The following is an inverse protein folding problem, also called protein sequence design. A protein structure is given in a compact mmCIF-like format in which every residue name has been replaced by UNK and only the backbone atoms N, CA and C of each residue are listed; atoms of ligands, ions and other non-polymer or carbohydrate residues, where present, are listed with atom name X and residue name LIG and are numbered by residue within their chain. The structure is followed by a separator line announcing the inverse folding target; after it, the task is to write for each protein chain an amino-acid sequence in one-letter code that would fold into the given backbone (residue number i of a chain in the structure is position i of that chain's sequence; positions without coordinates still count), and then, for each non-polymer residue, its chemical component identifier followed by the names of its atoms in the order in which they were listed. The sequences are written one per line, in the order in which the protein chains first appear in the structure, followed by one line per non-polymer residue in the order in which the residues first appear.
data_IF_487018172536
#
_entry.id   IF_487018172536
#
_cell.length_a   1.000
_cell.length_b   1.000
_cell.length_c   1.000
_cell.angle_alpha   90.00
_cell.angle_beta   90.00
_cell.angle_gamma   90.00
#
_symmetry.space_group_name_H-M   'P 1'
#
loop_
_entity.id
_entity.type
_entity.pdbx_description
1 polymer ?
#
# COMPACT_ATOMS: atom_id res chain seq x y z
N UNK A 1 -31.39 52.03 12.40
CA UNK A 1 -31.69 50.52 12.37
C UNK A 1 -30.26 50.49 13.17
N UNK A 2 -29.93 49.89 14.30
CA UNK A 2 -28.91 49.65 14.94
C UNK A 2 -28.31 48.20 13.88
N UNK A 3 -26.26 48.15 13.87
CA UNK A 3 -25.42 47.22 13.75
C UNK A 3 -25.57 46.32 14.74
N UNK A 4 -25.71 44.96 14.48
CA UNK A 4 -25.91 43.97 15.46
C UNK A 4 -24.09 43.10 15.62
N UNK A 5 -22.92 43.69 15.05
CA UNK A 5 -21.72 43.45 15.36
C UNK A 5 -20.60 43.87 15.72
N UNK A 6 -20.99 43.81 17.44
CA UNK A 6 -20.03 44.62 18.22
C UNK A 6 -19.53 43.39 19.06
N UNK A 7 -18.05 43.19 19.31
CA UNK A 7 -17.84 42.50 20.63
C UNK A 7 -17.66 40.85 20.85
N UNK A 8 -16.29 40.65 20.00
CA UNK A 8 -15.39 39.76 20.23
C UNK A 8 -13.92 40.22 20.99
N UNK A 9 -13.57 40.59 21.81
CA UNK A 9 -12.35 41.31 22.58
C UNK A 9 -11.99 40.16 23.44
N UNK A 10 -10.89 39.93 23.64
CA UNK A 10 -10.70 38.65 24.92
C UNK A 10 -9.42 37.92 24.77
N UNK A 11 -8.18 38.42 24.65
CA UNK A 11 -7.03 37.74 25.82
C UNK A 11 -6.14 37.58 25.05
N UNK A 12 -5.17 38.20 24.87
CA UNK A 12 -3.46 38.13 24.86
C UNK A 12 -3.34 37.91 26.25
N UNK A 13 -2.85 36.23 26.02
CA UNK A 13 -1.65 35.73 26.94
C UNK A 13 -0.20 35.57 26.46
N UNK A 14 0.81 36.72 27.01
CA UNK A 14 1.73 36.27 27.23
C UNK A 14 2.41 34.81 27.08
N UNK A 15 3.87 34.82 26.27
CA UNK A 15 4.71 34.05 26.32
C UNK A 15 5.99 35.05 27.17
N UNK A 16 6.09 34.53 28.31
CA UNK A 16 7.35 35.24 28.84
C UNK A 16 8.53 34.29 28.41
N UNK A 17 9.24 35.25 27.99
CA UNK A 17 10.71 34.61 27.40
C UNK A 17 11.90 34.26 28.61
N UNK A 18 11.99 33.26 28.73
CA UNK A 18 13.11 32.05 29.90
C UNK A 18 14.19 32.63 29.49
N UNK A 19 15.04 33.54 30.09
CA UNK A 19 16.56 33.28 29.51
C UNK A 19 17.26 31.65 29.66
N UNK A 20 18.38 31.70 28.74
CA UNK A 20 19.27 30.41 28.42
C UNK A 20 19.99 30.44 30.53
N UNK A 21 20.09 29.82 30.77
CA UNK A 21 21.15 29.49 31.97
C UNK A 21 22.34 28.67 31.36
N UNK A 22 23.06 29.29 31.59
CA UNK A 22 24.73 28.79 31.00
C UNK A 22 24.85 27.32 32.26
N UNK A 23 24.58 26.35 31.63
CA UNK A 23 25.56 24.80 32.67
C UNK A 23 26.85 24.58 31.57
N UNK A 24 27.56 24.45 32.23
CA UNK A 24 29.09 23.56 32.67
C UNK A 24 29.16 22.21 31.76
N UNK A 25 29.38 22.25 30.36
CA UNK A 25 29.86 20.78 30.22
C UNK A 25 30.49 20.20 31.09
N UNK A 26 30.09 18.95 31.54
CA UNK A 26 30.87 18.17 31.89
C UNK A 26 30.00 16.29 31.86
N UNK A 27 30.59 15.45 31.14
CA UNK A 27 30.73 14.21 30.80
C UNK A 27 30.36 12.80 31.62
N UNK A 28 29.17 12.64 31.98
CA UNK A 28 29.17 11.54 32.55
C UNK A 28 29.51 10.59 31.97
N UNK A 29 30.26 9.44 33.62
CA UNK A 29 31.46 8.19 34.19
C UNK A 29 30.22 6.90 34.29
N UNK A 30 30.24 6.66 32.86
CA UNK A 30 29.62 5.63 32.92
C UNK A 30 29.99 4.18 33.50
N UNK A 31 29.74 3.62 35.15
CA UNK A 31 30.48 2.61 35.82
C UNK A 31 29.39 1.19 35.08
N UNK A 32 30.17 0.42 34.99
CA UNK A 32 30.00 -0.88 34.24
C UNK A 32 28.92 -1.78 35.74
N UNK A 33 27.68 -1.83 35.00
CA UNK A 33 26.45 -2.77 35.67
C UNK A 33 27.00 -4.13 35.51
N UNK A 34 27.50 -4.70 36.46
CA UNK A 34 27.92 -5.90 36.67
C UNK A 34 26.91 -7.35 36.55
N UNK A 35 25.97 -7.66 35.50
CA UNK A 35 24.93 -8.56 35.87
C UNK A 35 25.27 -9.84 35.50
N UNK A 36 25.19 -10.94 36.76
CA UNK A 36 25.31 -12.01 36.79
C UNK A 36 24.51 -12.67 36.40
N UNK A 37 23.96 -13.58 35.33
CA UNK A 37 23.33 -13.93 34.99
C UNK A 37 23.53 -15.60 35.13
N UNK A 38 23.03 -16.49 36.55
CA UNK A 38 23.09 -17.85 36.56
C UNK A 38 22.49 -18.48 35.83
N UNK A 39 22.62 -19.20 35.32
CA UNK A 39 22.19 -20.80 34.46
C UNK A 39 22.43 -21.80 35.39
N UNK A 40 20.56 -21.97 35.83
CA UNK A 40 20.90 -22.90 36.79
C UNK A 40 19.80 -24.20 35.91
N UNK A 41 20.35 -25.26 35.30
CA UNK A 41 19.93 -26.41 34.60
C UNK A 41 19.50 -27.41 35.98
N UNK A 42 18.46 -27.37 35.37
CA UNK A 42 17.52 -28.77 36.24
C UNK A 42 16.93 -29.51 34.95
N UNK A 43 17.22 -30.55 34.90
CA UNK A 43 16.89 -31.95 34.23
C UNK A 43 16.03 -32.21 35.14
N UNK A 44 14.34 -32.88 34.94
CA UNK A 44 13.89 -33.87 35.28
C UNK A 44 12.75 -34.26 34.47
N UNK A 45 13.47 -35.77 33.91
CA UNK A 45 12.52 -36.43 32.91
C UNK A 45 11.23 -37.02 33.76
N UNK A 46 9.71 -36.80 32.99
CA UNK A 46 8.73 -37.75 33.38
C UNK A 46 7.77 -37.68 32.58
N UNK A 47 7.32 -39.04 31.18
CA UNK A 47 6.67 -39.17 30.93
C UNK A 47 5.08 -39.00 30.76
N UNK A 48 4.00 -38.54 30.28
CA UNK A 48 3.10 -39.32 30.03
C UNK A 48 2.21 -39.27 28.96
N UNK A 49 1.91 -40.21 28.01
CA UNK A 49 1.58 -40.44 27.14
C UNK A 49 -0.17 -39.92 26.87
N UNK A 50 -0.55 -39.52 26.10
CA UNK A 50 -2.01 -40.10 25.28
C UNK A 50 -1.72 -38.90 23.77
N UNK A 51 -2.31 -39.94 22.99
CA UNK A 51 -2.80 -39.26 21.55
C UNK A 51 -3.79 -38.91 21.42
N UNK A 52 -3.79 -38.36 19.72
CA UNK A 52 -4.82 -37.60 19.44
C UNK A 52 -4.76 -35.87 19.82
N UNK A 53 -4.24 -35.11 18.71
CA UNK A 53 -5.43 -34.23 17.79
C UNK A 53 -4.09 -33.72 16.68
N UNK A 54 -4.79 -33.75 15.77
CA UNK A 54 -4.34 -32.80 14.27
C UNK A 54 -3.06 -32.30 14.19
N UNK A 55 -2.63 -32.90 13.33
CA UNK A 55 -1.24 -31.96 12.81
C UNK A 55 -1.89 -31.55 11.97
N UNK A 56 -1.41 -30.24 12.15
CA UNK A 56 -1.87 -29.46 11.04
C UNK A 56 -0.60 -29.77 9.54
N UNK A 57 -0.99 -30.67 8.77
CA UNK A 57 -0.51 -31.32 7.66
C UNK A 57 -0.54 -29.91 6.65
N UNK A 58 1.30 -29.63 6.41
CA UNK A 58 1.66 -28.79 4.93
C UNK A 58 1.15 -29.67 3.88
N UNK A 59 -0.53 -28.97 3.55
CA UNK A 59 -0.86 -29.33 2.35
C UNK A 59 -0.24 -28.96 1.28
N UNK A 60 0.83 -28.27 1.32
CA UNK A 60 1.49 -28.00 -0.16
C UNK A 60 2.38 -29.02 -0.11
N UNK A 61 2.73 -29.68 0.53
CA UNK A 61 4.02 -30.91 -0.12
C UNK A 61 2.83 -32.06 -0.82
N UNK A 62 1.70 -32.26 -0.80
CA UNK A 62 1.03 -33.41 -1.61
C UNK A 62 -0.18 -32.84 -2.62
N UNK A 63 0.68 -31.28 -3.20
CA UNK A 63 -0.54 -30.75 -4.52
C UNK A 63 0.93 -30.62 -5.18
N UNK A 64 2.40 -30.64 -4.82
CA UNK A 64 3.54 -30.54 -6.01
C UNK A 64 4.20 -32.11 -6.07
N UNK A 65 4.00 -32.86 -5.41
CA UNK A 65 4.60 -34.21 -5.37
C UNK A 65 3.82 -35.41 -6.22
N UNK A 66 3.05 -34.52 -7.46
CA UNK A 66 2.62 -35.65 -8.61
C UNK A 66 3.29 -35.43 -9.48
N UNK A 67 4.19 -35.88 -9.76
CA UNK A 67 4.72 -36.20 -11.06
C UNK A 67 5.85 -35.42 -11.83
N UNK A 68 6.73 -36.19 -11.48
CA UNK A 68 8.00 -35.58 -12.13
C UNK A 68 8.55 -35.74 -13.33
N UNK A 69 7.24 -35.58 -14.25
CA UNK A 69 7.38 -35.68 -15.82
C UNK A 69 6.51 -34.62 -15.90
N UNK A 70 7.61 -33.22 -15.71
CA UNK A 70 6.81 -31.87 -15.67
C UNK A 70 6.20 -31.76 -17.36
N UNK A 71 5.52 -31.66 -18.00
CA UNK A 71 4.69 -31.14 -19.09
C UNK A 71 3.90 -29.66 -17.82
N UNK A 72 4.27 -28.65 -18.14
CA UNK A 72 3.38 -27.54 -17.60
C UNK A 72 2.35 -27.82 -17.92
N UNK A 73 0.99 -27.93 -17.07
CA UNK A 73 -0.04 -27.53 -17.04
C UNK A 73 -0.84 -26.30 -17.01
N UNK A 74 -0.60 -26.07 -18.19
CA UNK A 74 -1.44 -24.53 -18.20
C UNK A 74 -2.79 -24.83 -17.77
N UNK A 75 -4.16 -24.22 -17.25
CA UNK A 75 -5.19 -24.15 -17.29
C UNK A 75 -6.03 -24.05 -18.68
N UNK A 76 -6.18 -24.58 -19.55
CA UNK A 76 -6.17 -24.42 -20.74
C UNK A 76 -7.99 -23.70 -21.42
N UNK A 77 -8.62 -24.26 -19.69
CA UNK A 77 -10.00 -24.23 -19.89
C UNK A 77 -10.17 -22.83 -18.90
N UNK A 78 -11.45 -21.69 -18.84
CA UNK A 78 -11.78 -21.22 -18.03
C UNK A 78 -12.60 -21.50 -16.80
N UNK A 79 -11.71 -21.37 -15.48
CA UNK A 79 -11.88 -21.71 -14.77
C UNK A 79 -13.06 -20.83 -13.48
N UNK A 80 -13.84 -21.52 -12.87
CA UNK A 80 -14.85 -20.95 -11.99
C UNK A 80 -14.41 -19.74 -11.08
N UNK A 81 -14.81 -18.91 -10.60
CA UNK A 81 -14.28 -17.50 -10.37
C UNK A 81 -13.86 -17.75 -9.10
N UNK A 82 -14.63 -18.94 -8.00
CA UNK A 82 -14.28 -19.37 -6.89
C UNK A 82 -12.69 -20.28 -6.71
N UNK A 83 -12.62 -20.80 -7.62
CA UNK A 83 -11.41 -21.69 -8.00
C UNK A 83 -10.17 -20.48 -8.53
N UNK A 84 -10.46 -19.42 -9.15
CA UNK A 84 -9.13 -18.77 -9.59
C UNK A 84 -9.05 -18.17 -8.00
N UNK A 85 -10.07 -17.64 -7.39
CA UNK A 85 -10.02 -16.71 -6.09
C UNK A 85 -9.32 -17.50 -4.95
N UNK A 86 -9.74 -18.96 -5.23
CA UNK A 86 -8.88 -19.55 -3.99
C UNK A 86 -7.38 -19.90 -4.62
N UNK A 87 -6.89 -19.75 -5.45
CA UNK A 87 -5.65 -20.28 -6.30
C UNK A 87 -4.62 -18.39 -6.23
N UNK A 88 -5.20 -17.82 -6.52
CA UNK A 88 -4.99 -16.16 -6.04
C UNK A 88 -4.71 -15.99 -4.43
N UNK A 89 -5.00 -16.69 -3.66
CA UNK A 89 -4.69 -16.24 -2.20
C UNK A 89 -4.05 -17.19 -1.98
N UNK A 90 -3.99 -18.41 -2.48
CA UNK A 90 -3.04 -19.48 -2.21
C UNK A 90 -1.34 -18.97 -2.71
N UNK A 91 -1.11 -18.23 -3.68
CA UNK A 91 0.02 -18.02 -4.81
C UNK A 91 0.39 -16.69 -3.60
N UNK A 92 -0.58 -15.35 -3.58
CA UNK A 92 0.14 -14.38 -3.01
C UNK A 92 0.47 -14.83 -1.22
N UNK A 93 -0.69 -15.65 -0.71
CA UNK A 93 0.03 -16.16 0.91
C UNK A 93 1.27 -16.74 0.90
N UNK A 94 1.65 -17.85 -0.44
CA UNK A 94 3.52 -18.15 -0.47
C UNK A 94 3.90 -17.32 -0.79
N UNK A 95 3.63 -16.34 -1.92
CA UNK A 95 4.74 -15.16 -2.03
C UNK A 95 5.19 -14.54 -0.47
N UNK A 96 4.16 -14.16 -0.03
CA UNK A 96 4.10 -13.29 1.09
C UNK A 96 5.20 -14.14 2.20
N UNK A 97 5.24 -15.60 2.22
CA UNK A 97 5.99 -16.21 3.49
C UNK A 97 7.28 -16.03 2.68
N UNK A 98 7.64 -16.78 1.16
CA UNK A 98 8.66 -17.33 0.35
C UNK A 98 9.57 -16.24 -0.22
N UNK A 99 8.70 -15.39 -0.73
CA UNK A 99 9.35 -13.94 -1.10
C UNK A 99 9.59 -14.73 -2.78
N UNK A 100 9.31 -15.96 -3.42
CA UNK A 100 10.32 -16.63 -4.34
C UNK A 100 9.26 -15.84 -5.64
N UNK A 101 10.09 -15.34 -6.26
CA UNK A 101 9.72 -14.51 -7.38
C UNK A 101 9.26 -15.18 -8.39
N UNK A 102 10.21 -15.93 -8.82
CA UNK A 102 9.62 -17.09 -10.17
C UNK A 102 8.93 -18.02 -9.59
N UNK A 103 8.53 -18.70 -8.68
CA UNK A 103 7.06 -19.70 -8.46
C UNK A 103 5.75 -18.80 -8.30
N UNK A 104 5.77 -17.22 -8.14
CA UNK A 104 4.85 -16.44 -8.15
C UNK A 104 4.54 -16.46 -9.97
N UNK A 105 5.60 -16.28 -10.34
CA UNK A 105 5.08 -15.97 -11.92
C UNK A 105 4.82 -16.96 -12.59
N UNK A 106 5.40 -18.08 -12.03
CA UNK A 106 5.25 -19.71 -13.13
C UNK A 106 3.87 -20.17 -12.16
N UNK A 107 3.45 -19.68 -11.24
CA UNK A 107 1.85 -20.16 -10.52
C UNK A 107 0.97 -19.01 -11.03
N UNK A 108 1.15 -17.99 -11.82
CA UNK A 108 0.13 -16.96 -12.36
C UNK A 108 0.17 -17.57 -14.13
N UNK A 109 1.42 -17.78 -14.96
CA UNK A 109 1.32 -18.28 -16.14
C UNK A 109 0.44 -19.53 -16.09
N UNK A 110 0.45 -20.42 -15.30
CA UNK A 110 -0.60 -21.67 -15.04
C UNK A 110 -1.87 -21.43 -15.32
N UNK A 111 -2.39 -20.29 -14.54
CA UNK A 111 -3.64 -20.14 -14.92
C UNK A 111 -3.85 -19.92 -16.28
N UNK A 112 -3.14 -19.93 -17.19
CA UNK A 112 -3.71 -19.11 -18.33
C UNK A 112 -4.47 -17.76 -18.62
N UNK A 113 -4.26 -16.99 -20.20
CA UNK A 113 -4.49 -15.70 -20.05
C UNK A 113 -6.11 -15.41 -19.69
N UNK A 114 -6.52 -16.03 -20.04
CA UNK A 114 -8.08 -16.29 -20.32
C UNK A 114 -8.85 -15.68 -18.91
N UNK A 115 -8.06 -16.63 -17.98
CA UNK A 115 -8.65 -16.46 -15.85
C UNK A 115 -7.48 -15.05 -15.49
N UNK A 116 -6.68 -14.16 -16.41
CA UNK A 116 -6.15 -13.10 -15.75
C UNK A 116 -6.59 -12.13 -15.35
N UNK A 117 -8.21 -11.76 -15.97
CA UNK A 117 -8.53 -10.28 -15.44
C UNK A 117 -8.97 -10.39 -14.51
N UNK A 118 -9.68 -11.74 -13.65
CA UNK A 118 -10.27 -12.50 -12.71
C UNK A 118 -9.26 -12.76 -11.74
N UNK A 119 -8.20 -13.31 -12.18
CA UNK A 119 -6.80 -13.46 -11.06
C UNK A 119 -6.25 -12.26 -10.29
N UNK A 120 -6.10 -10.68 -11.77
CA UNK A 120 -5.74 -9.61 -10.86
C UNK A 120 -7.00 -9.12 -10.16
N UNK A 121 -8.03 -8.76 -10.41
CA UNK A 121 -9.10 -8.74 -9.88
C UNK A 121 -9.19 -9.47 -8.08
N UNK A 122 -9.02 -10.51 -8.41
CA UNK A 122 -8.68 -11.52 -7.10
C UNK A 122 -7.48 -11.29 -6.51
N UNK A 123 -6.53 -10.47 -7.02
CA UNK A 123 -5.57 -9.89 -6.29
C UNK A 123 -5.36 -8.97 -5.46
N UNK A 124 -5.89 -7.79 -5.87
CA UNK A 124 -6.51 -7.08 -5.50
C UNK A 124 -7.36 -6.88 -4.25
N UNK A 125 -8.29 -7.66 -4.28
CA UNK A 125 -9.24 -7.70 -3.51
C UNK A 125 -8.71 -8.37 -1.91
N UNK A 126 -7.86 -9.91 -2.43
CA UNK A 126 -7.11 -10.23 -1.34
C UNK A 126 -6.09 -9.58 -0.45
N UNK A 127 -5.33 -8.41 -1.32
CA UNK A 127 -4.42 -7.43 -0.78
C UNK A 127 -4.82 -6.55 -0.24
N UNK A 128 -6.20 -6.04 -0.22
CA UNK A 128 -7.10 -5.54 0.77
C UNK A 128 -7.44 -5.49 2.08
N UNK A 129 -7.23 -7.07 2.09
CA UNK A 129 -7.59 -7.56 3.39
C UNK A 129 -6.88 -8.20 4.20
N UNK A 130 -5.33 -7.85 3.96
CA UNK A 130 -3.74 -8.05 4.59
C UNK A 130 -3.77 -6.89 5.21
N UNK A 131 -3.17 -7.64 6.36
CA UNK A 131 -2.11 -6.94 7.40
C UNK A 131 -1.61 -5.53 6.53
N UNK A 132 -1.08 -4.38 7.12
CA UNK A 132 -0.27 -3.61 6.60
C UNK A 132 0.96 -4.51 5.70
N UNK A 133 1.23 -5.11 6.74
CA UNK A 133 3.19 -5.48 6.35
C UNK A 133 2.79 -6.59 5.16
N UNK A 134 1.72 -7.52 5.37
CA UNK A 134 1.47 -8.36 4.65
C UNK A 134 0.79 -7.82 2.95
N UNK A 135 -0.08 -6.69 2.99
CA UNK A 135 -0.13 -6.14 1.89
C UNK A 135 0.76 -5.02 1.00
N UNK A 136 2.02 -4.88 1.89
CA UNK A 136 3.02 -3.86 1.28
C UNK A 136 3.60 -5.45 0.46
N UNK A 137 3.72 -6.83 0.77
CA UNK A 137 4.71 -7.66 0.56
C UNK A 137 3.80 -8.10 -0.86
N UNK A 138 2.38 -8.37 -0.17
CA UNK A 138 1.80 -9.07 -1.66
C UNK A 138 1.82 -7.96 -3.07
N UNK A 139 1.67 -6.53 -2.61
CA UNK A 139 1.84 -5.21 -3.57
C UNK A 139 3.49 -5.68 -4.28
N UNK A 140 4.43 -6.00 -4.01
CA UNK A 140 5.63 -5.82 -4.43
C UNK A 140 5.51 -7.37 -5.53
N UNK A 141 4.59 -8.23 -5.29
CA UNK A 141 4.09 -9.98 -5.54
C UNK A 141 3.38 -9.20 -7.39
N UNK A 142 2.86 -8.43 -6.93
CA UNK A 142 2.58 -7.54 -8.23
C UNK A 142 2.90 -6.64 -9.22
N UNK A 143 3.84 -6.21 -8.23
CA UNK A 143 5.33 -5.18 -9.10
C UNK A 143 5.70 -6.64 -10.45
N UNK A 144 6.53 -7.76 -9.49
CA UNK A 144 7.38 -8.88 -9.99
C UNK A 144 6.21 -9.52 -11.23
N UNK A 145 4.87 -9.44 -10.63
CA UNK A 145 3.83 -9.74 -12.18
C UNK A 145 3.90 -8.87 -13.26
N UNK A 146 3.75 -7.81 -13.07
CA UNK A 146 3.95 -5.98 -13.70
C UNK A 146 5.31 -6.66 -14.69
N UNK A 147 6.14 -6.41 -13.94
CA UNK A 147 7.66 -6.22 -14.16
C UNK A 147 7.84 -7.56 -15.81
N UNK A 148 7.47 -8.99 -14.83
CA UNK A 148 7.47 -10.21 -16.36
C UNK A 148 6.14 -10.22 -17.07
N UNK A 149 5.93 -8.84 -16.91
CA UNK A 149 4.20 -8.57 -18.41
C UNK A 149 3.19 -9.79 -18.17
N UNK A 150 3.35 -11.01 -16.93
CA UNK A 150 2.04 -11.28 -17.06
C UNK A 150 0.82 -10.49 -16.11
N UNK A 151 1.33 -9.63 -15.69
CA UNK A 151 0.13 -8.32 -15.54
C UNK A 151 0.37 -6.99 -16.48
N UNK A 152 -0.73 -7.51 -17.61
CA UNK A 152 -0.10 -5.52 -18.40
C UNK A 152 -0.83 -4.48 -17.30
N UNK A 153 -0.75 -3.23 -18.01
CA UNK A 153 -1.26 -2.00 -17.23
C UNK A 153 -2.71 -2.34 -17.63
N UNK A 154 -3.34 -2.27 -18.88
CA UNK A 154 -5.05 -2.50 -19.22
C UNK A 154 -5.39 -3.14 -18.39
N UNK A 155 -4.73 -4.34 -17.67
CA UNK A 155 -5.71 -5.67 -16.71
C UNK A 155 -5.28 -5.36 -15.78
N UNK A 156 -4.43 -4.52 -15.32
CA UNK A 156 -4.35 -3.60 -13.53
C UNK A 156 -5.11 -2.40 -13.81
N UNK A 157 -5.42 -1.63 -14.78
CA UNK A 157 -6.41 -0.77 -14.84
C UNK A 157 -8.08 -1.04 -14.42
N UNK A 158 -8.11 -1.99 -15.65
CA UNK A 158 -9.78 -2.40 -15.53
C UNK A 158 -10.26 -3.23 -14.22
N UNK A 159 -9.33 -4.42 -13.56
CA UNK A 159 -9.22 -4.39 -12.19
C UNK A 159 -9.36 -3.52 -11.27
N UNK A 160 -8.65 -2.41 -11.02
CA UNK A 160 -8.92 -1.50 -10.13
C UNK A 160 -9.87 -0.83 -10.65
N UNK A 161 -10.18 0.04 -11.52
CA UNK A 161 -11.32 0.68 -11.56
C UNK A 161 -12.90 -0.57 -11.33
N UNK A 162 -12.67 -1.54 -11.48
CA UNK A 162 -13.84 -2.33 -11.28
C UNK A 162 -13.55 -2.32 -9.85
N UNK A 163 -12.64 -2.77 -8.71
CA UNK A 163 -12.82 -2.28 -7.52
C UNK A 163 -13.18 -1.12 -7.23
N UNK A 164 -12.60 -0.29 -7.38
CA UNK A 164 -12.61 1.18 -7.12
C UNK A 164 -14.16 1.64 -6.08
N UNK A 165 -15.16 0.75 -6.70
CA UNK A 165 -16.67 0.61 -6.20
C UNK A 165 -16.16 0.70 -4.76
N UNK A 166 -15.68 -0.71 -4.33
CA UNK A 166 -15.99 -1.11 -3.23
C UNK A 166 -15.14 -0.24 -2.03
N UNK A 167 -14.34 0.41 -2.28
CA UNK A 167 -12.96 0.74 -1.36
C UNK A 167 -13.84 1.89 -0.65
N UNK A 168 -14.85 2.62 -0.88
CA UNK A 168 -15.34 3.37 0.49
C UNK A 168 -16.03 2.58 1.29
N UNK A 169 -16.72 1.58 1.02
CA UNK A 169 -17.06 0.79 1.99
C UNK A 169 -16.22 -0.13 2.94
N UNK A 170 -15.07 -0.63 2.10
CA UNK A 170 -13.67 -1.26 2.96
C UNK A 170 -13.47 -0.49 3.72
N UNK A 171 -13.00 1.12 3.70
CA UNK A 171 -12.09 1.74 4.32
C UNK A 171 -12.44 1.76 5.70
N UNK A 172 -14.40 1.21 6.41
CA UNK A 172 -14.38 1.11 7.51
C UNK A 172 -13.79 0.06 8.23
N UNK A 173 -13.46 -1.61 7.41
CA UNK A 173 -13.24 -2.01 7.67
C UNK A 173 -11.27 -2.21 7.62
N UNK A 174 -11.06 -1.45 6.69
CA UNK A 174 -9.70 -1.50 6.73
C UNK A 174 -8.94 0.19 6.27
N UNK A 175 -8.86 0.48 7.46
CA UNK A 175 -8.50 2.02 7.43
C UNK A 175 -7.47 2.41 6.08
N UNK A 176 -6.22 1.69 6.25
CA UNK A 176 -5.40 1.57 5.00
C UNK A 176 -5.74 1.64 3.51
N UNK A 177 -7.16 1.07 3.51
CA UNK A 177 -7.63 0.56 1.65
C UNK A 177 -7.03 1.97 0.75
N UNK A 178 -7.65 2.81 0.87
CA UNK A 178 -6.56 4.01 0.13
C UNK A 178 -5.08 3.92 -0.57
N UNK A 179 -4.71 3.70 0.78
CA UNK A 179 -3.20 3.78 0.77
C UNK A 179 -2.32 2.29 0.05
N UNK A 180 -3.19 1.37 0.02
CA UNK A 180 -2.81 0.07 -0.70
C UNK A 180 -3.17 0.40 -1.84
N UNK A 181 -4.24 1.04 -2.11
CA UNK A 181 -5.10 0.89 -3.61
C UNK A 181 -4.06 1.68 -3.95
N UNK A 182 -3.24 2.73 -3.74
CA UNK A 182 -2.04 4.16 -4.26
C UNK A 182 -1.31 2.85 -4.37
N UNK A 183 -0.67 2.63 -3.99
CA UNK A 183 0.39 1.50 -3.88
C UNK A 183 0.54 0.54 -4.68
N UNK A 184 -1.07 -0.19 -5.37
CA UNK A 184 -1.43 -1.23 -6.11
C UNK A 184 -0.97 -0.32 -7.47
N UNK A 185 -1.80 0.60 -7.94
CA UNK A 185 -1.26 0.91 -9.06
C UNK A 185 -0.28 1.71 -9.45
N UNK A 186 1.01 2.70 -8.49
CA UNK A 186 2.48 2.35 -8.51
C UNK A 186 2.85 1.27 -9.03
N UNK A 187 2.89 -0.03 -8.21
CA UNK A 187 3.43 -1.69 -8.18
C UNK A 187 2.70 -2.01 -9.33
N UNK A 188 1.77 -2.32 -10.30
CA UNK A 188 1.60 -2.34 -11.39
C UNK A 188 1.48 -1.68 -12.99
N UNK A 189 2.74 -0.87 -12.50
CA UNK A 189 3.17 0.25 -13.48
C UNK A 189 1.91 1.25 -14.25
N UNK A 190 0.89 1.73 -13.42
CA UNK A 190 0.21 2.36 -13.67
C UNK A 190 0.52 3.80 -14.04
N UNK A 191 0.56 4.44 -15.50
CA UNK A 191 1.24 5.28 -15.68
C UNK A 191 0.37 6.92 -15.37
N UNK A 192 1.28 7.60 -14.96
CA UNK A 192 0.58 9.20 -14.26
C UNK A 192 -0.45 9.37 -15.01
N UNK A 193 -0.66 9.45 -16.79
CA UNK A 193 -2.02 9.56 -17.43
C UNK A 193 -3.09 9.25 -17.49
N UNK A 194 -3.12 8.21 -16.85
CA UNK A 194 -3.81 6.63 -17.00
C UNK A 194 -4.63 6.62 -15.12
N UNK A 195 -3.94 7.12 -14.33
CA UNK A 195 -4.18 7.13 -13.01
C UNK A 195 -5.66 7.45 -12.67
N UNK A 196 -6.55 8.76 -13.59
CA UNK A 196 -7.59 8.49 -13.30
C UNK A 196 -8.61 7.59 -13.61
N UNK A 197 -8.29 6.73 -14.99
CA UNK A 197 -8.69 5.66 -15.18
C UNK A 197 -8.67 4.75 -13.95
N UNK A 198 -7.65 4.51 -13.44
CA UNK A 198 -7.85 3.16 -12.60
C UNK A 198 -8.88 2.99 -11.46
N UNK A 199 -8.67 5.03 -10.99
CA UNK A 199 -9.71 4.85 -10.15
C UNK A 199 -11.04 4.72 -10.70
N UNK A 200 -11.90 4.50 -11.44
CA UNK A 200 -12.76 4.67 -11.87
C UNK A 200 -13.96 5.70 -11.51
N UNK A 201 -14.75 5.05 -10.60
CA UNK A 201 -16.06 4.96 -9.98
C UNK A 201 -15.92 6.45 -9.14
N UNK A 202 -14.80 6.31 -8.67
CA UNK A 202 -14.22 7.17 -7.51
C UNK A 202 -14.11 8.70 -8.10
N UNK A 203 -13.88 8.96 -9.13
CA UNK A 203 -13.60 9.72 -10.05
C UNK A 203 -14.71 10.74 -10.24
N UNK A 204 -15.49 10.33 -10.07
CA UNK A 204 -17.50 10.81 -9.79
C UNK A 204 -17.80 11.49 -8.53
N UNK A 205 -17.10 11.20 -7.67
CA UNK A 205 -17.00 11.84 -6.03
C UNK A 205 -15.92 12.78 -5.86
N UNK A 206 -15.14 13.15 -6.28
CA UNK A 206 -14.29 14.39 -6.27
C UNK A 206 -14.89 15.77 -5.66
N UNK A 207 -15.76 15.97 -5.92
CA UNK A 207 -16.25 16.87 -5.50
C UNK A 207 -16.89 16.94 -3.47
N UNK A 208 -16.64 15.62 -3.03
CA UNK A 208 -16.60 15.89 -1.82
C UNK A 208 -15.49 16.70 -0.97
N UNK A 209 -16.12 17.11 -0.09
CA UNK A 209 -15.06 17.90 0.94
C UNK A 209 -13.57 17.30 1.58
N UNK A 210 -13.57 15.99 1.45
CA UNK A 210 -12.38 14.87 1.34
C UNK A 210 -11.91 13.70 0.87
N UNK A 211 -11.97 14.10 -1.09
CA UNK A 211 -12.43 12.83 -2.23
C UNK A 211 -11.42 12.09 -1.81
N UNK A 212 -12.04 10.60 -1.55
CA UNK A 212 -10.85 9.72 -1.48
C UNK A 212 -9.78 9.56 -2.38
N UNK A 213 -10.04 10.11 -3.92
CA UNK A 213 -8.82 10.46 -4.72
C UNK A 213 -7.80 10.84 -4.09
N UNK A 214 -7.63 11.76 -3.99
CA UNK A 214 -6.43 12.81 -3.12
C UNK A 214 -5.45 11.90 -2.17
N UNK A 215 -6.59 11.48 -1.37
CA UNK A 215 -5.53 10.23 -0.38
C UNK A 215 -4.80 9.04 -1.46
N UNK A 216 -5.38 8.25 -2.62
CA UNK A 216 -4.88 7.26 -3.40
C UNK A 216 -3.94 8.08 -4.27
N UNK A 217 -3.92 9.27 -4.81
CA UNK A 217 -2.60 9.96 -5.44
C UNK A 217 -1.76 9.91 -4.50
N UNK A 218 -1.87 10.56 -3.56
CA UNK A 218 -0.54 10.67 -2.60
C UNK A 218 -0.05 9.12 -2.48
N UNK A 219 -0.96 7.98 -2.09
CA UNK A 219 -0.11 7.11 -1.46
C UNK A 219 0.52 6.54 -2.86
N UNK A 220 -0.07 6.59 -4.21
CA UNK A 220 0.82 6.33 -5.39
C UNK A 220 2.20 6.96 -5.73
N UNK A 221 1.87 8.46 -5.27
CA UNK A 221 3.38 9.12 -5.56
C UNK A 221 4.51 8.98 -4.72
N UNK A 222 4.16 8.72 -3.50
CA UNK A 222 5.06 8.02 -2.29
C UNK A 222 5.66 6.92 -2.98
N UNK A 223 4.54 6.13 -3.35
CA UNK A 223 4.83 4.60 -3.66
C UNK A 223 5.95 4.92 -4.80
N UNK A 224 5.87 5.90 -6.07
CA UNK A 224 6.69 5.88 -7.41
C UNK A 224 7.97 6.47 -6.46
N UNK A 225 7.76 7.46 -5.64
CA UNK A 225 9.29 8.03 -5.42
C UNK A 225 9.64 7.54 -4.44
N UNK A 226 9.28 6.16 -3.68
CA UNK A 226 10.05 5.66 -3.00
C UNK A 226 10.85 4.35 -3.89
N UNK A 227 10.36 3.51 -4.80
CA UNK A 227 10.92 2.78 -5.60
C UNK A 227 11.66 3.59 -7.01
N UNK A 228 11.54 4.33 -7.90
CA UNK A 228 12.15 5.25 -8.62
C UNK A 228 12.68 6.16 -8.56
N UNK A 229 12.47 7.15 -7.27
CA UNK A 229 13.42 7.98 -6.69
C UNK A 229 12.84 9.39 -6.84
N UNK A 230 12.81 10.02 -6.21
CA UNK A 230 11.79 11.51 -5.90
C UNK A 230 11.87 12.49 -7.35
N UNK A 231 13.62 11.92 -8.09
CA UNK A 231 13.91 12.92 -9.04
C UNK A 231 13.18 12.18 -10.37
N UNK A 232 13.05 11.27 -10.06
CA UNK A 232 12.95 10.41 -11.96
C UNK A 232 10.98 10.51 -11.46
N UNK A 233 10.52 10.52 -10.62
CA UNK A 233 8.53 10.89 -10.62
C UNK A 233 8.72 12.19 -10.30
N UNK A 234 9.48 13.19 -10.23
CA UNK A 234 9.03 14.23 -10.71
C UNK A 234 9.12 14.61 -11.99
N UNK A 235 10.32 14.40 -13.09
CA UNK A 235 10.98 14.66 -13.99
C UNK A 235 9.87 13.34 -14.85
N UNK A 236 9.01 12.40 -14.11
CA UNK A 236 7.65 11.84 -15.08
C UNK A 236 5.90 12.78 -14.63
N UNK A 237 5.87 13.39 -13.79
CA UNK A 237 5.37 14.13 -13.56
C UNK A 237 5.19 15.55 -14.41
N UNK A 238 6.54 15.88 -14.78
CA UNK A 238 6.75 17.16 -15.61
C UNK A 238 6.30 17.03 -16.85
N UNK A 239 6.79 15.42 -17.52
CA UNK A 239 6.95 15.10 -18.91
C UNK A 239 5.15 14.64 -18.79
N UNK A 240 4.39 14.46 -18.32
CA UNK A 240 3.16 13.69 -18.45
C UNK A 240 2.23 14.71 -18.25
N UNK A 241 2.54 16.07 -17.67
CA UNK A 241 2.11 17.26 -17.57
C UNK A 241 0.82 16.82 -16.47
N UNK A 242 1.20 15.96 -15.47
CA UNK A 242 0.48 15.33 -14.44
C UNK A 242 -0.36 16.77 -13.02
N UNK A 243 -1.79 16.54 -13.65
CA UNK A 243 -2.23 17.62 -13.14
C UNK A 243 -3.05 17.22 -11.65
N UNK A 244 -2.39 17.29 -10.41
CA UNK A 244 -2.46 17.12 -8.95
C UNK A 244 -4.02 17.76 -8.56
N UNK A 245 -4.21 18.51 -9.37
CA UNK A 245 -5.72 19.54 -8.90
C UNK A 245 -6.69 18.63 -9.15
N UNK A 246 -6.93 18.12 -10.23
CA UNK A 246 -8.08 17.19 -11.12
C UNK A 246 -8.50 15.95 -9.93
N UNK A 247 -7.84 15.58 -8.85
CA UNK A 247 -8.05 14.84 -7.75
C UNK A 247 -8.42 15.48 -6.57
N UNK A 248 -9.05 17.17 -6.58
CA UNK A 248 -9.21 17.83 -5.89
C UNK A 248 -10.69 18.39 -6.12
N UNK A 249 -11.46 18.61 -4.70
CA UNK A 249 -13.01 19.31 -5.17
C UNK A 249 -13.14 20.78 -5.27
N UNK A 250 -13.98 21.11 -6.69
CA UNK A 250 -13.08 22.54 -6.74
C UNK A 250 -12.71 23.34 -6.02
N UNK A 251 -13.54 23.72 -4.93
CA UNK A 251 -13.01 24.39 -3.74
C UNK A 251 -11.70 24.67 -3.40
N UNK A 252 -11.02 23.61 -3.49
CA UNK A 252 -9.63 23.70 -3.28
C UNK A 252 -8.77 23.17 -4.19
N UNK A 253 -9.12 23.46 -5.10
CA UNK A 253 -8.38 23.71 -6.51
C UNK A 253 -7.14 24.99 -6.29
N UNK A 254 -6.97 25.57 -5.12
CA UNK A 254 -6.54 27.15 -5.38
C UNK A 254 -4.94 26.64 -5.31
N UNK A 255 -3.83 27.29 -5.93
CA UNK A 255 -2.40 27.07 -5.86
C UNK A 255 -2.51 26.67 -4.03
N UNK A 256 -2.57 28.03 -3.34
CA UNK A 256 -2.58 27.86 -1.70
C UNK A 256 -2.82 26.42 -1.20
N UNK A 257 -3.95 26.22 -1.52
CA UNK A 257 -4.16 24.61 -0.79
C UNK A 257 -3.80 23.85 -1.72
N UNK A 258 -3.06 23.72 -3.17
CA UNK A 258 -2.74 22.80 -3.59
C UNK A 258 -1.45 22.83 -2.95
N UNK A 259 -0.65 23.87 -2.95
CA UNK A 259 0.43 24.18 -1.81
C UNK A 259 0.47 23.34 -0.71
N UNK A 260 -0.73 23.64 0.21
CA UNK A 260 -0.81 23.31 1.36
C UNK A 260 -0.90 22.21 1.66
N UNK A 261 -1.69 20.86 0.87
CA UNK A 261 -2.29 20.04 1.00
C UNK A 261 -0.94 19.19 0.20
N UNK A 262 0.02 18.91 -0.63
CA UNK A 262 0.88 18.82 -0.35
C UNK A 262 2.29 18.59 -0.23
N UNK A 263 2.23 19.72 1.45
CA UNK A 263 3.33 20.26 1.88
C UNK A 263 3.03 19.44 3.41
N UNK A 264 1.67 19.03 3.48
CA UNK A 264 1.30 18.20 4.91
C UNK A 264 1.78 17.16 4.33
N UNK A 265 1.62 16.37 2.82
CA UNK A 265 1.87 15.09 2.46
C UNK A 265 3.11 14.55 2.40
N UNK A 266 4.62 15.88 2.52
CA UNK A 266 5.69 15.94 2.44
C UNK A 266 6.09 15.09 0.43
N UNK A 267 5.39 16.25 0.08
CA UNK A 267 5.37 15.80 -1.64
C UNK A 267 5.33 16.84 -2.37
N UNK A 268 5.61 18.08 -1.52
CA UNK A 268 5.96 19.50 -2.48
C UNK A 268 7.53 19.57 -3.00
N UNK A 269 8.09 18.37 -2.80
CA UNK A 269 9.04 18.44 -3.66
C UNK A 269 8.97 17.70 -5.42
N UNK A 270 8.03 17.43 -4.85
CA UNK A 270 7.71 16.64 -6.77
C UNK A 270 6.86 17.45 -7.42
N UNK A 271 6.74 18.88 -6.95
CA UNK A 271 6.07 19.78 -7.80
C UNK A 271 6.44 21.26 -7.62
N UNK A 272 7.83 21.65 -7.96
CA UNK A 272 8.48 23.21 -8.15
C UNK A 272 7.85 23.98 -7.96
N UNK A 273 6.31 23.70 -8.86
CA UNK A 273 5.60 25.24 -9.10
C UNK A 273 4.83 25.72 -8.42
N UNK A 274 4.54 24.37 -7.42
CA UNK A 274 3.89 25.29 -5.78
C UNK A 274 4.73 25.45 -4.95
N UNK A 275 6.04 25.02 -4.86
CA UNK A 275 7.10 25.42 -4.26
C UNK A 275 6.98 27.48 -3.94
N UNK A 276 7.11 28.06 -5.08
CA UNK A 276 7.41 29.48 -5.06
C UNK A 276 5.96 30.04 -4.90
N UNK A 277 5.14 29.80 -4.46
CA UNK A 277 3.84 30.45 -4.41
C UNK A 277 3.71 30.82 -2.61
N UNK A 278 3.83 32.21 -2.56
CA UNK A 278 3.94 32.62 -1.21
C UNK A 278 2.87 33.02 -0.36
#
# INVERSE_FOLDING_TARGET
MGNPFSAFAGGSRGWRAGKPDEHKNTPPHISPVNTKFTLHSRSSNSGSSSPDAIGSQNMFATLMDADESAGHKTYAEEMSTEEVRSLVKNMLTAYVETQNEATLVDSFEQLGETNYSTAVYQAVDNIMDRRPDQAEQATNGMAVLAKHNVVSEDLAIAALAEYSSQLEDLLLDVPHAFQYFGMLMAATHVQMSRVSEAMGELMTKVDMLKPPTMSIVFAYLKHMAKTNGEESTRINIEETEFDVSQFLCLDHRSETDIKRVLGLQDLLSLFPKYAQVD
#
